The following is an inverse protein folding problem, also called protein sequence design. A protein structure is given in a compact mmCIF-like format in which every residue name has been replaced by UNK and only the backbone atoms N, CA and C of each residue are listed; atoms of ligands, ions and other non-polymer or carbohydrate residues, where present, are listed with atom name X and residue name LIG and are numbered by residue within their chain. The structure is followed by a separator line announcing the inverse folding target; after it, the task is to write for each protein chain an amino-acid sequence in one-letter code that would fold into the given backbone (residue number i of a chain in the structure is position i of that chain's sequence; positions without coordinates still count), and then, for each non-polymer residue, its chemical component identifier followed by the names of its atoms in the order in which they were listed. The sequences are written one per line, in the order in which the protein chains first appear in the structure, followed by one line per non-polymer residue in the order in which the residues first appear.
data_IF_840182036141
#
_entry.id   IF_840182036141
#
_cell.length_a   1.000
_cell.length_b   1.000
_cell.length_c   1.000
_cell.angle_alpha   90.00
_cell.angle_beta   90.00
_cell.angle_gamma   90.00
#
_symmetry.space_group_name_H-M   'P 1'
#
loop_
_entity.id
_entity.type
_entity.pdbx_description
1 polymer ?
#
# COMPACT_ATOMS: atom_id res chain seq x y z
N UNK A 1 -81.69 -32.82 34.97
CA UNK A 1 -81.64 -32.78 34.04
C UNK A 1 -80.20 -31.78 33.50
N UNK A 2 -79.03 -32.74 32.64
CA UNK A 2 -77.60 -32.12 32.07
C UNK A 2 -77.23 -30.64 32.62
N UNK A 3 -76.07 -30.86 33.26
CA UNK A 3 -74.51 -31.23 33.21
C UNK A 3 -73.84 -30.02 32.31
N UNK A 4 -73.19 -29.90 33.12
CA UNK A 4 -71.11 -29.78 32.59
C UNK A 4 -71.38 -28.19 31.78
N UNK A 5 -69.91 -27.89 32.12
CA UNK A 5 -68.83 -27.83 32.86
C UNK A 5 -67.89 -26.01 33.23
N UNK A 6 -67.15 -26.02 33.85
CA UNK A 6 -66.32 -24.97 34.29
C UNK A 6 -65.24 -24.24 33.22
N UNK A 7 -64.85 -23.23 33.73
CA UNK A 7 -63.87 -22.48 33.15
C UNK A 7 -63.33 -21.68 33.38
N UNK A 8 -62.44 -21.64 34.68
CA UNK A 8 -61.76 -20.79 35.61
C UNK A 8 -60.28 -20.05 34.63
N UNK A 9 -61.01 -18.68 34.65
CA UNK A 9 -59.77 -17.82 34.22
C UNK A 9 -58.57 -17.43 35.26
N UNK A 10 -57.28 -17.85 34.71
CA UNK A 10 -56.22 -17.57 35.58
C UNK A 10 -55.32 -16.77 34.62
N UNK A 11 -55.24 -15.41 36.02
CA UNK A 11 -54.00 -14.56 34.95
C UNK A 11 -53.17 -14.50 35.47
N UNK A 12 -52.05 -14.63 34.36
CA UNK A 12 -50.91 -15.05 33.48
C UNK A 12 -49.73 -13.54 34.74
N UNK A 13 -49.01 -14.76 35.87
CA UNK A 13 -48.20 -13.84 36.18
C UNK A 13 -46.88 -13.53 35.98
N UNK A 14 -46.35 -12.22 35.75
CA UNK A 14 -45.11 -11.49 35.38
C UNK A 14 -43.90 -12.02 35.90
N UNK A 15 -43.38 -12.61 35.03
CA UNK A 15 -41.43 -13.29 35.16
C UNK A 15 -40.94 -11.89 34.78
N UNK A 16 -40.10 -11.72 36.10
CA UNK A 16 -39.11 -10.50 35.96
C UNK A 16 -37.77 -11.68 35.46
N UNK A 17 -37.29 -11.81 34.60
CA UNK A 17 -36.55 -12.58 33.68
C UNK A 17 -35.09 -11.87 34.08
N UNK A 18 -34.32 -11.87 35.02
CA UNK A 18 -32.97 -11.40 35.35
C UNK A 18 -32.53 -11.93 34.30
N UNK A 19 -32.20 -10.58 33.19
CA UNK A 19 -30.81 -11.05 31.81
C UNK A 19 -29.62 -11.31 32.84
N UNK A 20 -28.89 -12.77 32.76
CA UNK A 20 -27.74 -13.19 32.95
C UNK A 20 -26.18 -12.24 32.43
N UNK A 21 -26.30 -11.34 32.55
CA UNK A 21 -25.04 -10.45 31.80
C UNK A 21 -24.43 -11.45 31.65
N UNK A 22 -24.12 -12.12 30.45
CA UNK A 22 -22.79 -12.56 29.87
C UNK A 22 -21.82 -11.56 29.50
N UNK A 23 -21.06 -11.54 30.67
CA UNK A 23 -19.75 -10.73 30.22
C UNK A 23 -18.67 -11.31 29.17
N UNK A 24 -19.25 -11.53 28.03
CA UNK A 24 -17.99 -11.76 27.40
C UNK A 24 -16.43 -10.66 27.61
N UNK A 25 -15.58 -12.04 28.12
CA UNK A 25 -14.29 -11.66 29.09
C UNK A 25 -13.61 -11.40 27.38
N UNK A 26 -13.10 -10.04 26.78
CA UNK A 26 -12.29 -10.43 26.19
C UNK A 26 -11.06 -10.69 26.52
N UNK A 27 -10.48 -11.74 26.22
CA UNK A 27 -9.13 -12.27 26.05
C UNK A 27 -8.24 -11.13 25.57
N UNK A 28 -7.76 -9.89 26.66
CA UNK A 28 -6.92 -9.33 26.38
C UNK A 28 -5.46 -10.30 25.97
N UNK A 29 -5.02 -10.60 24.85
CA UNK A 29 -3.70 -11.43 24.60
C UNK A 29 -2.72 -9.94 24.55
N UNK A 30 -2.27 -10.71 25.61
CA UNK A 30 -1.27 -9.97 26.14
C UNK A 30 0.25 -10.51 25.58
N UNK A 31 -0.42 -9.99 23.96
CA UNK A 31 1.11 -10.06 22.91
C UNK A 31 2.72 -9.45 23.75
N UNK A 32 3.61 -9.48 24.46
CA UNK A 32 4.47 -9.07 24.38
C UNK A 32 4.77 -8.33 23.39
N UNK A 33 5.52 -7.25 23.56
CA UNK A 33 6.13 -6.37 22.85
C UNK A 33 6.99 -7.28 22.14
N UNK A 34 6.56 -7.05 20.55
CA UNK A 34 8.24 -8.06 19.74
C UNK A 34 8.04 -9.26 19.73
N UNK A 35 6.60 -9.85 19.16
CA UNK A 35 6.57 -11.25 18.49
C UNK A 35 5.24 -11.18 17.86
N UNK A 36 5.84 -10.66 16.18
CA UNK A 36 4.59 -10.79 15.17
C UNK A 36 4.27 -12.50 15.23
N UNK A 37 2.78 -12.62 15.16
CA UNK A 37 2.10 -14.23 15.47
C UNK A 37 2.70 -14.45 13.67
N UNK A 38 3.51 -15.94 13.63
CA UNK A 38 3.68 -16.76 12.71
C UNK A 38 3.10 -16.99 11.69
N UNK A 39 2.54 -16.74 10.36
CA UNK A 39 1.71 -17.03 9.38
C UNK A 39 2.56 -17.84 8.20
N UNK A 40 1.79 -18.20 7.47
CA UNK A 40 2.18 -18.62 5.78
C UNK A 40 2.75 -17.69 5.43
N UNK A 41 3.86 -17.64 4.56
CA UNK A 41 4.35 -16.55 3.47
C UNK A 41 3.99 -17.02 1.91
N UNK A 42 4.19 -16.13 1.26
CA UNK A 42 3.92 -16.35 -0.40
C UNK A 42 5.38 -17.13 -0.86
N UNK A 43 5.17 -18.19 -1.75
CA UNK A 43 5.91 -18.68 -2.02
C UNK A 43 6.71 -17.57 -3.95
N UNK A 44 7.40 -17.55 -3.53
CA UNK A 44 8.25 -16.53 -4.53
C UNK A 44 8.95 -17.19 -6.12
N UNK A 45 8.92 -18.73 -5.62
CA UNK A 45 9.44 -19.10 -6.61
C UNK A 45 8.00 -19.86 -7.61
N UNK A 46 7.01 -19.84 -7.23
CA UNK A 46 5.61 -19.78 -7.91
C UNK A 46 5.29 -19.01 -9.41
N UNK A 47 4.77 -19.37 -9.77
CA UNK A 47 4.36 -18.31 -11.01
C UNK A 47 3.49 -17.87 -10.62
N UNK A 48 3.81 -16.19 -12.08
CA UNK A 48 2.79 -14.76 -11.48
C UNK A 48 1.76 -15.26 -12.61
N UNK A 49 0.80 -14.48 -12.12
CA UNK A 49 -0.93 -14.49 -12.46
C UNK A 49 -0.83 -13.14 -13.09
N UNK A 50 -1.13 -12.87 -14.35
CA UNK A 50 -1.84 -11.14 -14.58
C UNK A 50 -3.25 -11.06 -14.23
N UNK A 51 -2.88 -10.01 -13.52
CA UNK A 51 -4.42 -9.54 -13.15
C UNK A 51 -4.45 -8.38 -13.86
N UNK A 52 -4.00 -7.07 -14.64
CA UNK A 52 -4.11 -6.29 -15.13
C UNK A 52 -3.27 -6.17 -16.27
N UNK A 53 -3.56 -5.63 -17.39
CA UNK A 53 -2.09 -5.38 -18.45
C UNK A 53 -2.27 -4.12 -19.45
N UNK A 54 -1.61 -3.51 -19.08
CA UNK A 54 -1.17 -2.10 -20.25
C UNK A 54 -2.16 -0.87 -19.86
N UNK A 55 -2.65 -0.80 -18.51
CA UNK A 55 -4.33 0.13 -18.79
C UNK A 55 -3.47 1.18 -18.20
N UNK A 56 -4.68 2.27 -19.30
CA UNK A 56 -4.06 3.51 -18.93
C UNK A 56 -4.31 4.10 -17.20
N UNK A 57 -3.34 5.17 -16.88
CA UNK A 57 -3.67 5.97 -15.54
C UNK A 57 -4.34 7.06 -16.06
N UNK A 58 -4.72 7.89 -14.92
CA UNK A 58 -4.46 9.66 -15.06
C UNK A 58 -3.65 10.39 -15.78
N UNK A 59 -2.25 10.33 -15.11
CA UNK A 59 -1.25 10.44 -15.54
C UNK A 59 -0.40 9.90 -17.18
N UNK A 60 0.41 10.13 -17.28
CA UNK A 60 1.22 9.20 -18.11
C UNK A 60 2.67 9.26 -18.09
N UNK A 61 2.86 9.48 -16.61
CA UNK A 61 4.57 9.22 -16.06
C UNK A 61 4.43 7.69 -15.48
N UNK A 62 5.58 7.28 -15.19
CA UNK A 62 5.53 5.96 -14.77
C UNK A 62 4.56 5.62 -13.56
N UNK A 63 4.25 4.76 -13.36
CA UNK A 63 3.58 3.86 -12.18
C UNK A 63 4.96 4.33 -11.12
N UNK A 64 4.42 4.88 -9.89
CA UNK A 64 5.28 4.89 -8.00
C UNK A 64 4.59 3.80 -7.35
N UNK A 65 3.74 3.49 -7.28
CA UNK A 65 2.99 2.27 -6.50
C UNK A 65 1.56 2.63 -6.15
N UNK A 66 0.83 1.24 -5.90
CA UNK A 66 -0.62 0.88 -5.33
C UNK A 66 -0.61 0.24 -4.45
N UNK A 67 -2.19 0.22 -4.28
CA UNK A 67 -3.03 -0.55 -3.58
C UNK A 67 -4.35 -0.69 -3.85
N UNK A 68 -5.09 -2.02 -2.76
CA UNK A 68 -6.37 -2.16 -3.18
C UNK A 68 -7.30 -1.93 -2.18
N UNK A 69 -8.33 -1.20 -2.65
CA UNK A 69 -9.35 -1.30 -1.32
C UNK A 69 -10.40 -2.84 -1.66
N UNK A 70 -9.56 -3.75 -1.01
CA UNK A 70 -10.15 -5.15 -1.11
C UNK A 70 -11.84 -5.12 -0.52
N UNK A 71 -12.36 -4.25 -0.03
CA UNK A 71 -14.05 -4.27 0.45
C UNK A 71 -14.79 -3.97 -0.52
N UNK A 72 -14.32 -2.88 -1.36
CA UNK A 72 -14.73 -1.65 -2.62
C UNK A 72 -14.23 -2.77 -3.71
N UNK A 73 -13.64 -3.43 -3.92
CA UNK A 73 -12.96 -3.62 -5.30
C UNK A 73 -12.55 -2.51 -6.14
N UNK A 74 -11.71 -1.62 -5.32
CA UNK A 74 -10.84 -0.40 -6.29
C UNK A 74 -9.31 -0.56 -6.10
N UNK A 75 -8.76 -0.44 -7.17
CA UNK A 75 -7.14 -0.18 -7.10
C UNK A 75 -7.06 1.08 -7.49
N UNK A 76 -5.89 1.52 -6.46
CA UNK A 76 -5.88 2.98 -6.12
C UNK A 76 -3.62 3.06 -6.84
N UNK A 77 -3.72 4.10 -7.62
CA UNK A 77 -2.16 3.65 -7.99
C UNK A 77 -1.60 5.35 -8.26
N UNK A 78 -0.73 5.54 -7.82
CA UNK A 78 0.00 6.71 -7.76
C UNK A 78 1.23 7.00 -8.94
N UNK A 79 1.38 8.08 -9.41
CA UNK A 79 1.95 8.81 -10.68
C UNK A 79 2.92 10.47 -10.07
N UNK A 80 4.10 10.29 -10.50
CA UNK A 80 4.37 12.07 -10.13
C UNK A 80 3.15 12.71 -10.84
N UNK A 81 2.77 14.03 -10.82
CA UNK A 81 1.82 14.82 -11.95
C UNK A 81 2.67 15.30 -12.87
N UNK A 82 2.24 15.04 -14.43
CA UNK A 82 2.51 15.33 -15.38
C UNK A 82 2.93 17.07 -15.32
N UNK A 83 3.57 17.08 -16.09
CA UNK A 83 4.63 18.87 -16.24
C UNK A 83 3.59 19.01 -17.49
N UNK A 84 3.11 20.79 -17.09
CA UNK A 84 2.44 21.65 -17.86
C UNK A 84 0.62 21.58 -17.63
N UNK A 85 0.62 20.40 -16.79
CA UNK A 85 -1.29 20.28 -16.57
C UNK A 85 -0.94 21.57 -15.22
N UNK A 86 -2.12 22.25 -15.32
CA UNK A 86 -2.44 23.65 -14.34
C UNK A 86 -3.57 22.86 -13.21
N UNK A 87 -3.28 22.85 -12.39
CA UNK A 87 -4.37 21.98 -10.96
C UNK A 87 -4.87 23.12 -10.45
N UNK A 88 -6.07 23.06 -10.21
CA UNK A 88 -7.23 24.05 -9.17
C UNK A 88 -6.31 24.53 -8.12
N UNK A 89 -6.58 25.74 -8.17
CA UNK A 89 -5.67 26.65 -7.52
C UNK A 89 -4.34 27.07 -7.58
N UNK A 90 -4.05 27.00 -8.63
CA UNK A 90 -2.84 27.24 -9.53
C UNK A 90 -3.03 28.64 -9.97
N UNK A 91 -1.75 29.10 -10.87
CA UNK A 91 -1.52 30.27 -11.38
C UNK A 91 -0.42 30.27 -12.06
N UNK A 92 0.04 29.35 -12.62
CA UNK A 92 0.72 28.56 -13.66
C UNK A 92 0.91 27.62 -14.12
N UNK A 93 1.39 27.28 -15.05
CA UNK A 93 1.81 25.56 -15.38
C UNK A 93 3.42 25.49 -14.85
N UNK A 94 3.65 24.07 -14.17
CA UNK A 94 4.80 23.96 -13.70
C UNK A 94 5.36 22.74 -14.69
N UNK A 95 6.74 23.03 -14.90
CA UNK A 95 7.50 21.18 -15.53
C UNK A 95 7.32 20.18 -14.39
N UNK A 96 7.69 18.89 -15.50
CA UNK A 96 7.66 17.54 -15.19
C UNK A 96 9.05 17.85 -14.23
N UNK A 97 9.85 18.47 -14.42
CA UNK A 97 10.84 18.47 -12.85
C UNK A 97 10.73 19.46 -11.51
N UNK A 98 9.30 20.35 -12.03
CA UNK A 98 9.21 21.08 -10.65
C UNK A 98 8.39 20.10 -9.85
N UNK A 99 7.35 19.46 -10.59
CA UNK A 99 6.70 18.57 -10.09
C UNK A 99 6.76 17.21 -8.90
N UNK A 100 7.83 16.91 -9.69
CA UNK A 100 9.26 15.64 -9.64
C UNK A 100 9.99 16.29 -7.73
N UNK A 101 10.40 17.78 -8.05
CA UNK A 101 11.12 18.12 -7.00
C UNK A 101 10.36 18.69 -5.93
N UNK A 102 8.93 19.01 -6.25
CA UNK A 102 8.14 19.52 -4.94
C UNK A 102 7.78 17.95 -4.16
N UNK A 103 7.72 17.21 -5.25
CA UNK A 103 7.22 15.48 -4.84
C UNK A 103 5.36 15.87 -5.13
N UNK A 104 4.68 16.17 -5.98
CA UNK A 104 3.54 16.13 -6.92
C UNK A 104 2.75 15.51 -7.13
N UNK A 105 1.94 14.25 -6.58
CA UNK A 105 1.28 13.12 -7.41
C UNK A 105 0.04 13.22 -7.78
N UNK A 106 -0.22 12.18 -8.36
CA UNK A 106 -1.23 12.12 -9.27
C UNK A 106 -1.83 10.78 -8.76
N UNK A 107 -3.07 10.81 -8.16
CA UNK A 107 -3.82 9.53 -7.76
C UNK A 107 -4.99 8.43 -8.29
N UNK A 108 -4.87 7.37 -9.13
CA UNK A 108 -6.06 7.43 -9.84
C UNK A 108 -6.37 6.18 -9.05
N UNK A 109 -8.27 6.34 -9.07
CA UNK A 109 -9.23 5.31 -8.40
C UNK A 109 -9.22 4.14 -9.77
N UNK A 110 -9.15 3.25 -9.72
CA UNK A 110 -9.59 2.19 -10.88
C UNK A 110 -10.68 1.28 -10.10
N UNK A 111 -11.36 0.65 -11.05
CA UNK A 111 -12.00 -0.83 -10.74
C UNK A 111 -11.47 -2.19 -11.06
N UNK A 112 -11.56 -3.10 -11.16
CA UNK A 112 -10.54 -4.27 -10.88
C UNK A 112 -10.33 -4.53 -12.92
N UNK A 113 -10.83 -4.20 -13.66
CA UNK A 113 -10.92 -4.15 -15.26
C UNK A 113 -10.18 -3.16 -15.74
N UNK A 114 -9.84 -2.47 -14.61
CA UNK A 114 -8.78 -0.81 -15.20
C UNK A 114 -9.50 0.14 -15.55
N UNK A 115 -10.91 0.23 -15.97
CA UNK A 115 -11.69 1.42 -16.02
C UNK A 115 -11.17 2.79 -14.74
N UNK A 116 -10.72 3.88 -15.44
CA UNK A 116 -10.31 4.99 -14.63
C UNK A 116 -11.70 5.26 -13.90
N UNK A 117 -12.29 5.31 -12.53
CA UNK A 117 -13.32 5.86 -11.82
C UNK A 117 -12.63 6.79 -10.96
N UNK A 118 -12.02 7.78 -11.27
CA UNK A 118 -11.41 9.20 -10.78
C UNK A 118 -9.81 9.12 -10.87
N UNK A 119 -9.48 10.97 -10.40
CA UNK A 119 -8.23 10.98 -10.08
C UNK A 119 -8.07 11.93 -8.98
N UNK A 120 -7.13 12.21 -8.17
CA UNK A 120 -7.26 13.15 -7.06
C UNK A 120 -5.36 13.57 -6.98
N UNK A 121 -5.41 14.69 -6.92
CA UNK A 121 -3.77 14.95 -6.77
C UNK A 121 -3.11 15.51 -5.15
N UNK A 122 -1.74 15.61 -5.25
CA UNK A 122 -1.90 15.44 -3.88
C UNK A 122 0.00 16.46 -4.26
N UNK A 123 -0.52 18.00 -4.01
CA UNK A 123 1.19 18.55 -3.89
C UNK A 123 1.62 18.59 -2.99
N UNK A 124 3.14 19.02 -2.89
CA UNK A 124 4.17 18.68 -1.97
C UNK A 124 4.00 17.31 -0.86
N UNK A 125 3.35 15.75 -1.59
CA UNK A 125 2.90 15.35 -0.65
C UNK A 125 4.89 14.22 -0.65
N UNK A 126 5.67 13.72 -1.70
CA UNK A 126 6.82 13.40 -1.91
C UNK A 126 7.00 12.61 -3.45
N UNK A 127 7.26 11.45 -2.82
CA UNK A 127 7.53 10.60 -4.50
C UNK A 127 6.40 9.62 -4.52
N UNK A 128 6.44 9.04 -3.74
CA UNK A 128 4.81 7.92 -3.92
C UNK A 128 5.39 6.79 -3.95
N UNK A 129 6.60 6.52 -3.51
CA UNK A 129 7.24 4.86 -3.35
C UNK A 129 6.09 4.05 -3.12
N UNK A 130 5.12 4.07 -2.27
CA UNK A 130 4.70 3.32 -1.53
C UNK A 130 3.47 3.83 -1.05
N UNK A 131 2.17 3.16 -1.26
CA UNK A 131 0.93 3.54 -0.58
C UNK A 131 0.19 2.06 -0.05
N UNK A 132 -0.64 2.68 1.52
CA UNK A 132 -1.16 2.25 2.08
C UNK A 132 -3.00 3.02 1.61
N UNK A 133 -4.04 1.71 1.53
CA UNK A 133 -4.93 2.13 1.56
C UNK A 133 -6.10 1.12 3.14
N UNK A 134 -6.50 2.09 3.42
CA UNK A 134 -7.33 1.44 4.57
C UNK A 134 -8.95 1.50 4.39
N UNK A 135 -9.64 0.48 4.17
CA UNK A 135 -11.60 0.29 3.97
C UNK A 135 -11.69 0.60 5.39
N UNK A 136 -12.56 1.88 5.20
CA UNK A 136 -13.41 1.75 6.58
C UNK A 136 -14.95 1.72 5.55
N UNK A 137 -16.08 1.64 6.63
CA UNK A 137 -17.11 2.11 6.69
C UNK A 137 -17.80 3.05 6.16
N UNK A 138 -17.06 4.01 5.93
CA UNK A 138 -16.84 5.56 5.25
C UNK A 138 -16.78 5.66 4.02
N UNK A 139 -15.43 5.06 3.51
CA UNK A 139 -14.92 5.52 2.08
C UNK A 139 -13.71 4.26 2.13
N UNK A 140 -12.68 4.93 1.30
CA UNK A 140 -11.34 4.85 0.92
C UNK A 140 -10.59 5.59 1.84
N UNK A 141 -9.29 5.34 2.46
CA UNK A 141 -8.66 6.25 3.01
C UNK A 141 -7.52 5.82 2.45
N UNK A 142 -6.82 6.66 1.78
CA UNK A 142 -5.05 6.50 1.21
C UNK A 142 -4.26 7.23 2.42
N UNK A 143 -3.09 6.43 2.74
CA UNK A 143 -1.86 6.58 3.27
C UNK A 143 -0.39 6.89 2.42
N UNK A 144 0.20 7.99 2.25
CA UNK A 144 1.56 8.18 1.96
C UNK A 144 1.68 9.39 2.57
N UNK A 145 2.96 9.54 2.14
CA UNK A 145 4.16 10.15 2.44
C UNK A 145 3.74 11.82 2.40
N UNK A 146 3.75 12.96 2.96
CA UNK A 146 3.34 14.27 3.42
C UNK A 146 4.57 14.98 3.70
N UNK A 147 4.80 16.08 3.29
CA UNK A 147 5.72 17.55 3.86
C UNK A 147 6.94 16.78 2.93
N UNK A 148 7.04 17.13 1.31
CA UNK A 148 7.82 16.69 0.64
C UNK A 148 8.79 17.79 1.07
N UNK A 149 10.15 17.40 0.96
CA UNK A 149 11.34 18.37 0.95
C UNK A 149 12.12 17.81 -0.48
N UNK A 150 12.42 18.81 -1.05
CA UNK A 150 13.43 19.05 -2.31
C UNK A 150 14.81 18.65 -1.65
N UNK A 151 14.93 17.25 -2.58
CA UNK A 151 16.57 16.73 -2.11
C UNK A 151 17.19 16.76 -3.90
N UNK A 152 18.40 17.56 -3.43
CA UNK A 152 19.43 16.94 -4.85
C UNK A 152 19.73 15.87 -4.38
N UNK A 153 19.41 14.98 -5.98
CA UNK A 153 20.03 13.79 -6.12
C UNK A 153 21.37 13.99 -7.38
N UNK A 154 22.43 12.76 -7.13
CA UNK A 154 23.65 12.85 -7.96
C UNK A 154 23.93 13.71 -9.26
N UNK A 155 23.06 13.34 -9.60
CA UNK A 155 22.73 14.22 -11.31
C UNK A 155 22.45 15.64 -11.26
N UNK A 156 22.34 16.12 -10.43
CA UNK A 156 22.08 17.62 -10.34
C UNK A 156 20.60 17.89 -10.31
N UNK A 157 19.52 16.40 -10.49
CA UNK A 157 18.21 16.77 -10.20
C UNK A 157 17.87 16.93 -8.73
N UNK A 158 16.03 17.57 -8.82
CA UNK A 158 15.85 16.76 -7.60
C UNK A 158 14.63 16.51 -7.26
N UNK A 159 14.50 15.84 -5.93
CA UNK A 159 13.56 14.90 -5.66
C UNK A 159 12.38 15.03 -4.39
N UNK A 160 11.32 15.49 -4.52
CA UNK A 160 10.62 15.30 -3.55
C UNK A 160 10.60 14.59 -2.66
N UNK A 161 10.78 14.33 -0.65
CA UNK A 161 10.25 13.33 -0.41
C UNK A 161 9.88 13.56 1.17
N UNK A 162 9.18 12.98 1.73
CA UNK A 162 8.02 13.14 2.10
C UNK A 162 8.40 12.54 3.87
N UNK A 163 8.72 13.69 4.61
CA UNK A 163 9.17 13.52 6.29
C UNK A 163 7.96 12.64 7.14
N UNK A 164 6.88 12.90 7.05
CA UNK A 164 5.63 11.99 7.49
C UNK A 164 4.46 11.36 6.74
N UNK A 165 4.11 10.57 7.62
CA UNK A 165 2.61 10.38 6.99
C UNK A 165 1.25 10.62 6.74
N UNK A 166 0.83 10.51 5.84
CA UNK A 166 -0.43 11.68 5.60
C UNK A 166 -1.80 10.42 5.27
N UNK A 167 -2.98 10.99 6.03
CA UNK A 167 -3.74 9.52 5.82
C UNK A 167 -5.26 11.11 5.40
N UNK A 168 -5.37 10.58 4.34
CA UNK A 168 -6.69 10.88 3.80
C UNK A 168 -7.67 10.32 3.25
N UNK A 169 -9.27 10.76 3.00
CA UNK A 169 -10.12 10.14 2.05
C UNK A 169 -9.82 10.27 0.60
N UNK A 170 -10.10 9.05 -0.36
CA UNK A 170 -10.46 9.54 -1.46
C UNK A 170 -11.48 10.36 -1.99
N UNK A 171 -11.17 11.44 -2.75
CA UNK A 171 -12.26 12.26 -3.37
C UNK A 171 -11.80 12.90 -4.96
N UNK A 172 -12.89 12.41 -5.67
CA UNK A 172 -12.56 12.36 -7.22
C UNK A 172 -12.56 14.34 -7.34
N UNK A 173 -11.92 14.30 -8.63
CA UNK A 173 -11.41 15.72 -8.90
C UNK A 173 -10.62 16.76 -7.46
N UNK A 174 -10.11 16.35 -6.65
CA UNK A 174 -9.97 17.23 -5.81
C UNK A 174 -8.14 17.45 -5.48
N UNK A 175 -7.96 18.74 -5.50
CA UNK A 175 -6.49 18.55 -4.60
C UNK A 175 -5.91 18.84 -3.65
N UNK A 176 -5.20 18.00 -2.93
CA UNK A 176 -4.66 18.48 -1.65
C UNK A 176 -3.26 18.96 -0.84
N UNK A 177 -3.18 19.59 -0.38
CA UNK A 177 -1.49 20.11 0.09
C UNK A 177 -1.58 19.74 1.67
N UNK A 178 -0.31 19.02 2.09
CA UNK A 178 -0.18 18.76 3.35
C UNK A 178 -1.18 19.89 4.82
N UNK A 179 -0.96 20.62 4.40
CA UNK A 179 -2.07 21.46 5.42
C UNK A 179 -3.23 21.67 5.27
N UNK A 180 -3.50 20.58 4.52
CA UNK A 180 -5.19 20.75 3.87
C UNK A 180 -6.17 20.17 5.26
N UNK A 181 -7.05 20.65 5.38
CA UNK A 181 -7.96 20.06 7.19
C UNK A 181 -8.34 18.26 6.96
N UNK A 182 -8.41 18.09 5.44
CA UNK A 182 -9.12 17.03 5.54
C UNK A 182 -7.45 15.97 5.65
N UNK A 183 -6.48 16.18 5.57
CA UNK A 183 -5.29 15.58 5.56
C UNK A 183 -5.21 15.05 7.46
N UNK A 184 -4.97 14.08 8.04
CA UNK A 184 -4.05 14.07 9.27
C UNK A 184 -2.87 13.56 8.63
N UNK A 185 -1.95 13.87 9.89
CA UNK A 185 -0.58 14.13 10.15
C UNK A 185 0.14 12.85 11.07
N UNK A 186 0.61 11.79 10.65
CA UNK A 186 1.50 11.00 11.35
C UNK A 186 3.14 11.31 11.19
N UNK A 187 3.53 11.63 12.32
CA UNK A 187 5.09 12.15 12.51
C UNK A 187 5.45 10.79 13.55
N UNK A 188 6.52 10.23 13.01
CA UNK A 188 7.52 9.38 14.05
C UNK A 188 8.43 9.73 14.85
N UNK A 189 9.28 9.54 15.25
CA UNK A 189 10.41 10.02 16.00
C UNK A 189 10.86 10.77 15.23
N UNK A 190 11.85 12.26 16.03
CA UNK A 190 12.76 12.22 15.33
C UNK A 190 13.74 12.31 14.75
N UNK A 191 14.06 12.45 13.89
CA UNK A 191 15.70 12.64 12.92
C UNK A 191 15.06 11.13 11.78
N UNK A 192 13.91 11.24 11.57
CA UNK A 192 13.14 10.48 10.31
C UNK A 192 12.75 11.57 9.59
N UNK A 193 13.20 11.81 8.41
CA UNK A 193 13.37 12.24 7.00
C UNK A 193 13.08 11.38 5.81
N UNK A 194 12.38 10.38 5.81
CA UNK A 194 11.80 9.52 4.41
C UNK A 194 10.96 8.61 5.35
N UNK A 195 9.41 8.89 4.63
CA UNK A 195 8.41 8.15 5.06
C UNK A 195 7.71 7.57 4.07
N UNK A 196 7.22 5.92 3.99
CA UNK A 196 6.31 5.41 3.33
C UNK A 196 5.78 4.15 3.85
N UNK A 197 4.24 3.95 3.63
CA UNK A 197 3.65 2.89 4.44
C UNK A 197 2.91 1.95 3.92
N UNK A 198 2.62 0.85 3.69
CA UNK A 198 1.83 -0.68 2.89
C UNK A 198 0.89 -0.90 4.34
N UNK A 199 -0.22 -1.21 3.63
CA UNK A 199 -1.37 -1.54 4.88
C UNK A 199 -1.16 -3.98 4.75
N UNK A 200 -1.54 -4.15 5.77
CA UNK A 200 -1.91 -5.53 6.01
C UNK A 200 -3.39 -5.81 6.07
N UNK A 201 -3.93 -5.56 4.96
CA UNK A 201 -5.83 -6.18 5.25
C UNK A 201 -6.25 -6.90 6.01
N UNK A 202 -4.97 -7.69 5.71
CA UNK A 202 -5.68 -9.35 6.42
C UNK A 202 -5.26 -9.40 8.09
N UNK A 203 -4.62 -8.60 8.45
CA UNK A 203 -4.03 -8.21 9.86
C UNK A 203 -4.45 -6.93 10.92
N UNK A 204 -4.98 -5.75 10.30
CA UNK A 204 -4.91 -4.52 9.95
C UNK A 204 -3.93 -3.97 10.55
N UNK A 205 -2.53 -4.25 10.12
CA UNK A 205 -1.61 -3.65 10.56
C UNK A 205 -1.04 -2.65 9.41
N UNK A 206 -0.17 -1.73 9.66
CA UNK A 206 0.99 -0.91 8.74
C UNK A 206 2.08 -1.19 8.78
N UNK A 207 2.98 -1.26 8.22
CA UNK A 207 4.55 -1.27 7.78
C UNK A 207 4.70 0.25 7.13
N UNK A 208 5.40 0.93 8.29
CA UNK A 208 6.34 1.81 8.03
C UNK A 208 7.34 1.92 7.24
N UNK A 209 8.10 2.10 6.16
CA UNK A 209 9.25 2.19 5.94
C UNK A 209 10.11 3.69 6.16
N UNK A 210 10.85 4.00 7.13
CA UNK A 210 11.28 5.00 7.08
C UNK A 210 13.12 5.59 7.01
N UNK A 211 13.60 6.03 6.63
CA UNK A 211 14.42 6.60 6.94
C UNK A 211 15.69 7.23 8.05
N UNK A 212 16.17 6.68 9.12
CA UNK A 212 16.57 7.46 10.17
C UNK A 212 18.42 7.55 9.78
N UNK A 213 18.91 8.82 10.42
CA UNK A 213 20.63 8.64 10.06
C UNK A 213 20.64 8.43 8.97
N UNK A 214 20.13 8.11 7.65
CA UNK A 214 20.44 7.79 6.50
C UNK A 214 20.21 6.32 6.20
N UNK A 215 19.89 5.54 6.86
CA UNK A 215 19.42 3.99 6.85
C UNK A 215 17.78 3.75 6.67
N UNK A 216 17.53 2.98 5.87
CA UNK A 216 16.20 2.61 5.41
C UNK A 216 16.10 1.92 7.15
N UNK A 217 14.73 1.98 7.19
CA UNK A 217 14.37 0.63 8.53
C UNK A 217 12.77 0.51 8.51
N UNK A 218 12.30 -0.52 8.11
CA UNK A 218 10.58 -0.93 8.71
C UNK A 218 10.22 -1.06 9.54
N UNK A 219 8.84 -0.69 10.53
CA UNK A 219 8.65 -0.86 11.75
C UNK A 219 7.09 -1.36 11.52
N UNK A 220 6.60 -2.58 11.75
CA UNK A 220 5.04 -2.56 11.71
C UNK A 220 4.10 -2.34 13.56
N UNK A 221 2.98 -1.80 12.68
CA UNK A 221 2.30 -1.09 13.82
C UNK A 221 0.61 -1.89 13.55
N UNK A 222 0.21 -1.96 14.82
CA UNK A 222 -0.94 -2.02 14.76
C UNK A 222 -2.11 -0.52 14.36
N UNK A 223 -2.73 -0.94 13.29
CA UNK A 223 -3.35 0.25 12.58
C UNK A 223 -4.08 1.42 13.09
N UNK A 224 -4.77 0.91 13.64
CA UNK A 224 -5.54 1.56 14.57
C UNK A 224 -5.00 2.57 16.04
N UNK A 225 -3.65 1.61 16.75
CA UNK A 225 -3.20 2.34 17.66
C UNK A 225 -2.07 3.19 16.90
N UNK A 226 -2.01 2.98 15.94
CA UNK A 226 -0.74 4.06 14.86
C UNK A 226 -1.93 5.41 14.28
N UNK A 227 -3.09 5.34 14.24
CA UNK A 227 -3.89 6.10 13.63
C UNK A 227 -4.44 6.74 15.14
N UNK A 228 -4.75 6.56 15.93
CA UNK A 228 -4.43 7.24 17.31
C UNK A 228 -3.61 7.86 17.85
N UNK A 229 -2.66 7.61 17.09
CA UNK A 229 -1.25 8.36 18.24
C UNK A 229 -0.74 7.31 18.33
N UNK A 230 -0.86 5.92 18.60
CA UNK A 230 -0.05 4.88 19.32
C UNK A 230 1.67 5.17 18.25
N UNK A 231 2.67 4.89 18.76
CA UNK A 231 4.10 4.83 18.18
C UNK A 231 4.60 3.10 18.91
N UNK A 232 4.40 2.00 19.18
CA UNK A 232 4.94 1.15 19.61
C UNK A 232 4.57 0.01 18.68
N UNK A 233 5.85 -0.06 18.09
CA UNK A 233 6.07 -1.06 17.06
C UNK A 233 5.92 -2.72 17.58
N UNK A 234 5.62 -3.71 16.81
CA UNK A 234 5.03 -4.57 17.01
C UNK A 234 6.50 -5.52 16.32
N UNK A 235 7.30 -4.96 15.53
CA UNK A 235 8.59 -5.18 14.57
C UNK A 235 9.08 -4.17 13.93
N UNK A 236 10.55 -4.11 14.32
CA UNK A 236 11.36 -3.09 13.82
C UNK A 236 12.62 -3.94 13.07
N UNK A 237 12.79 -3.99 11.73
CA UNK A 237 13.52 -4.47 10.69
C UNK A 237 14.83 -3.38 10.15
N UNK A 238 15.58 -3.68 9.82
CA UNK A 238 16.35 -2.74 8.61
C UNK A 238 16.20 -3.36 7.34
N UNK A 239 16.44 -2.42 6.74
CA UNK A 239 16.10 -2.74 4.97
C UNK A 239 17.20 -3.93 4.46
N UNK A 240 17.12 -4.92 4.01
CA UNK A 240 18.29 -5.78 3.60
C UNK A 240 19.52 -5.29 2.75
N UNK A 241 20.40 -5.24 2.81
CA UNK A 241 21.58 -4.42 2.19
C UNK A 241 21.55 -4.63 0.53
N UNK A 242 21.24 -6.48 0.11
CA UNK A 242 20.93 -6.76 -0.60
C UNK A 242 20.00 -7.42 -1.34
N UNK A 243 19.28 -6.31 -1.92
CA UNK A 243 18.01 -6.70 -2.56
C UNK A 243 18.06 -7.41 -3.89
N UNK A 244 18.70 -7.26 -4.13
CA UNK A 244 19.29 -7.48 -5.63
C UNK A 244 20.29 -7.76 -6.01
N UNK A 245 21.04 -8.70 -6.44
CA UNK A 245 22.05 -9.38 -6.25
C UNK A 245 23.07 -8.72 -7.50
N UNK A 246 24.12 -8.03 -6.90
CA UNK A 246 25.24 -6.95 -8.05
C UNK A 246 24.36 -5.93 -8.46
N UNK A 247 23.63 -5.32 -7.75
CA UNK A 247 23.30 -3.80 -8.25
C UNK A 247 23.28 -3.36 -6.69
N UNK A 248 23.52 -1.74 -6.54
CA UNK A 248 23.25 -0.92 -6.09
C UNK A 248 21.92 -0.50 -5.49
N UNK A 249 20.99 -0.77 -4.45
CA UNK A 249 19.73 0.36 -4.12
C UNK A 249 18.73 0.55 -4.89
N UNK A 250 18.02 -0.70 -5.52
CA UNK A 250 17.06 -0.07 -6.83
C UNK A 250 15.72 -0.74 -6.18
N UNK A 251 15.49 -0.04 -5.10
CA UNK A 251 14.07 -0.43 -4.11
C UNK A 251 13.48 -0.04 -4.67
N UNK A 252 12.00 -1.02 -4.97
CA UNK A 252 10.92 -0.03 -5.94
C UNK A 252 10.01 -0.28 -5.04
N UNK A 253 9.05 -0.64 -4.25
CA UNK A 253 8.31 -1.06 -3.29
C UNK A 253 8.05 -1.93 -2.22
N UNK A 254 6.95 -2.17 -1.29
CA UNK A 254 6.70 -3.15 -0.48
C UNK A 254 5.40 -3.67 -0.29
N UNK A 255 5.16 -4.75 0.39
CA UNK A 255 4.04 -5.31 0.69
C UNK A 255 4.40 -5.76 2.21
N UNK A 256 3.22 -5.94 3.40
CA UNK A 256 3.38 -6.67 4.36
C UNK A 256 2.19 -7.31 4.45
N UNK A 257 2.28 -8.99 4.95
CA UNK A 257 1.39 -9.88 5.24
C UNK A 257 1.50 -11.11 6.29
N UNK A 258 0.86 -10.72 7.00
CA UNK A 258 1.06 -11.75 8.49
C UNK A 258 2.00 -11.20 8.94
N UNK A 259 3.37 -12.55 9.17
CA UNK A 259 4.44 -12.28 9.96
C UNK A 259 5.91 -12.06 8.91
N UNK A 260 5.55 -11.92 7.40
CA UNK A 260 6.17 -11.71 6.07
C UNK A 260 6.03 -9.92 6.06
N UNK A 261 7.47 -9.38 5.47
CA UNK A 261 7.71 -8.12 4.71
C UNK A 261 8.19 -8.92 3.44
N UNK A 262 7.56 -8.04 2.45
CA UNK A 262 7.82 -8.25 1.06
C UNK A 262 8.81 -6.98 0.23
N UNK A 263 9.48 -7.29 -0.35
CA UNK A 263 10.34 -6.16 -0.82
C UNK A 263 10.63 -6.19 -2.55
N UNK A 264 10.42 -5.13 -3.19
CA UNK A 264 10.01 -5.44 -4.63
C UNK A 264 11.60 -4.43 -4.99
N UNK A 265 12.97 -5.08 -5.49
CA UNK A 265 13.59 -4.00 -6.49
C UNK A 265 13.96 -4.45 -7.70
N UNK A 266 14.35 -3.50 -8.74
CA UNK A 266 14.78 -3.98 -9.85
C UNK A 266 14.99 -2.58 -10.24
N UNK A 267 15.37 -2.62 -11.82
CA UNK A 267 15.24 -1.48 -12.71
C UNK A 267 14.77 -1.53 -14.04
N UNK A 268 14.26 -0.60 -15.29
CA UNK A 268 13.56 -0.89 -16.43
C UNK A 268 14.33 -1.20 -17.42
N UNK A 269 14.33 -1.64 -18.05
CA UNK A 269 14.68 -2.83 -19.41
C UNK A 269 15.74 -1.48 -19.81
N UNK A 270 16.77 -2.52 -20.14
CA UNK A 270 17.94 -1.44 -20.72
C UNK A 270 18.79 -0.10 -19.22
N UNK A 271 18.24 -0.70 -18.56
CA UNK A 271 18.58 0.45 -16.84
C UNK A 271 19.48 -0.29 -16.48
N UNK A 272 20.75 -0.37 -16.12
CA UNK A 272 21.22 -0.86 -14.78
C UNK A 272 21.48 -2.12 -14.91
N UNK A 273 21.49 -2.52 -16.11
CA UNK A 273 21.62 -4.24 -16.40
C UNK A 273 20.59 -5.46 -16.85
N UNK A 274 19.10 -4.51 -16.67
CA UNK A 274 18.21 -4.90 -17.06
C UNK A 274 17.83 -5.34 -18.30
N UNK A 275 18.38 -6.60 -18.94
CA UNK A 275 18.15 -6.69 -20.11
C UNK A 275 16.66 -7.77 -20.30
N UNK A 276 16.05 -7.54 -21.27
CA UNK A 276 14.91 -8.10 -21.91
C UNK A 276 15.10 -9.45 -22.79
N UNK A 277 14.43 -10.94 -22.16
CA UNK A 277 13.49 -10.44 -21.41
C UNK A 277 13.28 -11.12 -20.19
N UNK A 278 14.38 -11.16 -19.50
CA UNK A 278 14.98 -11.73 -17.96
C UNK A 278 14.10 -10.09 -16.93
N UNK A 279 15.14 -9.34 -17.51
CA UNK A 279 14.83 -7.98 -16.62
C UNK A 279 15.94 -8.14 -15.11
N UNK A 280 15.64 -7.52 -13.95
CA UNK A 280 16.80 -7.60 -12.65
C UNK A 280 15.36 -7.35 -11.72
N UNK A 281 13.94 -7.35 -11.89
CA UNK A 281 13.65 -7.43 -10.48
C UNK A 281 13.79 -8.67 -10.04
N UNK A 282 13.91 -8.14 -8.91
CA UNK A 282 13.68 -9.28 -7.31
C UNK A 282 12.29 -9.10 -6.42
N UNK A 283 12.05 -10.20 -5.91
CA UNK A 283 11.06 -10.16 -4.80
C UNK A 283 11.90 -10.62 -3.68
N UNK A 284 12.13 -9.87 -2.26
CA UNK A 284 12.96 -10.36 -1.31
C UNK A 284 11.47 -10.68 -0.33
N UNK A 285 11.39 -11.70 0.30
CA UNK A 285 10.69 -11.92 1.69
C UNK A 285 11.58 -12.19 2.73
N UNK A 286 11.29 -10.53 3.91
CA UNK A 286 11.54 -10.67 5.49
C UNK A 286 10.79 -11.51 6.28
N UNK A 287 11.33 -11.95 7.23
CA UNK A 287 10.72 -12.43 8.65
C UNK A 287 10.51 -11.11 9.51
N UNK A 288 9.34 -10.62 9.79
CA UNK A 288 9.38 -9.49 10.99
C UNK A 288 9.80 -9.51 12.09
N UNK A 289 9.57 -10.78 12.74
CA UNK A 289 10.35 -11.22 13.82
C UNK A 289 11.82 -10.93 13.76
N UNK A 290 12.48 -11.58 13.03
CA UNK A 290 14.07 -11.42 13.06
C UNK A 290 14.83 -10.46 11.79
N UNK A 291 14.18 -9.95 11.08
CA UNK A 291 14.87 -9.12 9.72
C UNK A 291 15.75 -10.14 9.02
N UNK A 292 15.56 -11.29 9.05
CA UNK A 292 16.09 -12.35 8.46
C UNK A 292 15.90 -12.26 6.91
N UNK A 293 16.36 -12.82 5.69
CA UNK A 293 15.84 -12.55 4.41
C UNK A 293 15.62 -14.32 4.33
N UNK A 294 14.30 -14.48 4.23
CA UNK A 294 13.02 -16.12 4.32
C UNK A 294 13.70 -16.33 2.88
N UNK A 295 13.49 -15.26 1.58
CA UNK A 295 13.67 -15.80 0.49
C UNK A 295 14.02 -15.03 -0.44
N UNK A 296 14.63 -14.66 -1.52
CA UNK A 296 14.49 -13.85 -2.50
C UNK A 296 14.84 -14.36 -3.48
N UNK A 297 14.09 -14.36 -4.86
CA UNK A 297 13.76 -14.91 -6.00
C UNK A 297 13.59 -13.73 -7.15
N UNK A 298 14.28 -13.78 -8.00
CA UNK A 298 14.00 -13.05 -9.76
C UNK A 298 12.63 -13.81 -10.06
N UNK A 299 11.30 -12.17 -10.38
CA UNK A 299 10.52 -12.76 -10.75
C UNK A 299 10.64 -12.30 -11.91
N UNK A 300 10.32 -13.03 -12.88
CA UNK A 300 9.79 -12.45 -14.17
C UNK A 300 8.27 -12.40 -15.05
N UNK A 301 7.42 -11.85 -13.93
CA UNK A 301 5.93 -11.24 -14.26
C UNK A 301 6.42 -10.01 -15.20
N UNK A 302 5.30 -9.36 -16.15
CA UNK A 302 5.24 -9.38 -16.86
C UNK A 302 6.65 -8.74 -18.04
N UNK A 303 7.62 -10.29 -18.48
CA UNK A 303 8.77 -10.40 -19.11
C UNK A 303 8.20 -9.60 -20.76
N UNK A 304 6.95 -9.90 -21.16
CA UNK A 304 6.70 -9.68 -22.49
C UNK A 304 6.08 -8.26 -22.58
N UNK A 305 6.07 -7.78 -21.72
CA UNK A 305 6.34 -6.16 -21.79
C UNK A 305 7.34 -5.05 -22.65
N UNK A 306 7.02 -4.45 -23.43
CA UNK A 306 7.85 -3.87 -24.18
C UNK A 306 9.52 -2.39 -23.27
N UNK A 307 8.46 -2.08 -22.35
CA UNK A 307 9.12 -1.64 -21.46
C UNK A 307 8.81 -2.00 -20.13
N UNK A 308 9.56 -2.76 -19.29
CA UNK A 308 9.59 -3.08 -17.96
C UNK A 308 10.25 -2.16 -16.69
N UNK A 309 9.72 -1.91 -16.32
CA UNK A 309 9.94 -1.19 -15.03
C UNK A 309 9.44 -1.55 -13.63
N UNK A 310 9.58 -1.94 -12.46
CA UNK A 310 9.80 -2.61 -11.77
C UNK A 310 8.17 -1.63 -10.39
N UNK A 311 7.34 -1.32 -10.40
CA UNK A 311 6.93 0.25 -9.50
C UNK A 311 5.57 -0.44 -8.16
N UNK A 312 5.45 -0.78 -7.24
CA UNK A 312 4.93 -1.19 -6.20
C UNK A 312 4.66 -2.52 -5.65
N UNK A 313 4.24 -2.82 -4.55
CA UNK A 313 3.83 -3.54 -4.54
C UNK A 313 2.32 -3.54 -3.42
N UNK A 314 1.54 -4.97 -3.37
CA UNK A 314 0.02 -4.55 -2.44
C UNK A 314 -0.25 -5.94 -2.38
N UNK A 315 -0.85 -5.97 -1.40
CA UNK A 315 -1.90 -7.59 -0.77
C UNK A 315 -3.44 -7.13 -1.06
N UNK A 316 -3.74 -8.60 -2.02
CA UNK A 316 -4.88 -7.96 -3.13
C UNK A 316 -5.88 -9.49 -1.95
N UNK A 317 -7.24 -9.31 -2.05
CA UNK A 317 -7.51 -10.55 -1.48
C UNK A 317 -9.40 -10.04 -2.70
N UNK A 318 -9.09 -10.90 -3.49
CA UNK A 318 -9.89 -11.12 -4.35
C UNK A 318 -11.35 -11.09 -3.88
N UNK A 319 -11.82 -11.74 -3.39
CA UNK A 319 -12.88 -12.06 -2.12
C UNK A 319 -13.29 -11.90 -0.84
N UNK A 320 -13.48 -10.68 -0.38
CA UNK A 320 -13.61 -10.37 1.17
C UNK A 320 -14.02 -11.25 2.16
N UNK A 321 -15.43 -12.42 1.67
CA UNK A 321 -15.65 -13.61 2.13
C UNK A 321 -14.84 -14.90 2.02
N UNK A 322 -13.69 -14.84 1.47
CA UNK A 322 -12.30 -15.87 1.14
C UNK A 322 -11.36 -14.92 1.38
N UNK A 323 -10.80 -14.46 2.95
CA UNK A 323 -9.77 -14.00 2.93
C UNK A 323 -8.41 -14.86 3.06
N UNK A 324 -8.42 -16.05 3.10
CA UNK A 324 -7.34 -16.81 2.83
C UNK A 324 -7.09 -16.79 1.29
N UNK A 325 -7.82 -16.24 0.03
CA UNK A 325 -7.26 -16.32 -0.78
C UNK A 325 -6.49 -14.89 -1.45
N UNK A 326 -5.88 -14.69 -0.90
CA UNK A 326 -4.62 -13.81 -0.59
C UNK A 326 -4.07 -13.81 -1.88
N UNK A 327 -3.32 -12.33 -2.03
CA UNK A 327 -2.67 -12.54 -3.34
C UNK A 327 -1.34 -11.35 -3.34
N UNK A 328 -0.10 -11.96 -3.43
CA UNK A 328 0.92 -10.63 -3.14
C UNK A 328 1.26 -10.51 -4.87
N UNK A 329 1.39 -8.68 -4.96
CA UNK A 329 1.06 -8.36 -6.05
C UNK A 329 1.80 -7.82 -5.97
N UNK A 330 2.60 -7.45 -7.76
CA UNK A 330 3.74 -6.05 -8.00
C UNK A 330 3.15 -6.10 -9.51
N UNK A 331 3.47 -4.16 -9.44
CA UNK A 331 3.28 -3.54 -9.98
C UNK A 331 4.29 -2.87 -11.42
N UNK A 332 3.93 -3.30 -12.60
CA UNK A 332 4.81 -2.95 -13.37
C UNK A 332 4.18 -1.93 -14.61
N UNK A 333 5.54 -0.80 -14.83
CA UNK A 333 5.52 0.25 -15.69
C UNK A 333 5.51 -0.35 -17.36
N UNK A 334 4.99 0.12 -18.18
CA UNK A 334 4.86 -0.36 -19.73
C UNK A 334 4.38 0.97 -20.73
N UNK A 335 4.94 0.84 -21.94
CA UNK A 335 5.34 1.85 -22.74
C UNK A 335 3.69 1.30 -23.75
N UNK A 336 3.05 2.87 -24.07
CA UNK A 336 1.78 2.51 -24.75
C UNK A 336 2.49 1.30 -26.25
N UNK A 337 3.66 2.01 -26.67
CA UNK A 337 4.48 1.33 -28.13
C UNK A 337 5.86 2.18 -28.14
N UNK A 338 6.42 1.28 -29.06
CA UNK A 338 7.56 1.79 -29.39
C UNK A 338 7.73 3.18 -29.89
N UNK A 339 6.73 3.88 -30.08
CA UNK A 339 7.07 5.27 -30.58
C UNK A 339 5.85 6.19 -29.99
N UNK A 340 5.61 5.80 -28.90
CA UNK A 340 4.53 6.12 -27.51
C UNK A 340 4.77 5.97 -26.16
N UNK A 341 5.79 6.85 -25.87
CA UNK A 341 6.43 6.67 -24.99
C UNK A 341 5.56 6.91 -22.98
N UNK A 342 4.14 7.41 -23.40
CA UNK A 342 3.42 7.48 -22.05
C UNK A 342 3.14 6.05 -21.68
N UNK A 343 3.23 6.22 -20.50
CA UNK A 343 3.34 5.16 -19.85
C UNK A 343 2.01 4.49 -19.37
N UNK A 344 1.65 3.02 -18.78
CA UNK A 344 0.38 2.27 -18.97
C UNK A 344 1.26 1.62 -17.76
N UNK A 345 -0.02 0.98 -16.74
CA UNK A 345 0.49 0.35 -15.26
C UNK A 345 0.03 -1.36 -15.76
N UNK A 346 0.67 -2.41 -15.56
CA UNK A 346 0.19 -3.45 -15.66
C UNK A 346 0.70 -4.07 -13.77
N UNK A 347 -0.41 -5.45 -13.87
CA UNK A 347 0.07 -5.68 -12.28
C UNK A 347 -0.29 -7.79 -12.16
N UNK A 348 0.84 -7.81 -11.45
CA UNK A 348 0.71 -9.49 -12.01
C UNK A 348 1.03 -9.51 -10.39
N UNK A 349 0.35 -11.45 -9.87
CA UNK A 349 0.60 -11.40 -8.41
C UNK A 349 0.78 -12.97 -8.59
N UNK A 350 1.42 -13.51 -7.14
CA UNK A 350 1.30 -14.68 -6.56
C UNK A 350 0.85 -14.79 -5.37
N UNK A 351 0.12 -16.43 -5.81
CA UNK A 351 -0.95 -16.77 -4.54
C UNK A 351 -0.46 -18.01 -4.16
N UNK A 352 0.20 -18.46 -4.34
CA UNK A 352 0.83 -20.07 -3.55
C UNK A 352 1.12 -19.84 -1.97
N UNK A 353 1.19 -20.35 -1.12
CA UNK A 353 1.55 -19.94 0.71
C UNK A 353 2.37 -21.28 0.47
N UNK A 354 3.80 -20.49 1.35
CA UNK A 354 4.06 -21.85 1.89
C UNK A 354 4.19 -21.70 3.70
#
# INVERSE_FOLDING_TARGET
MAGAAAGVAAVPAVAVGVAQGVTRARRASTTAPGSVTASKRFDLTAPSTMLLREVWLGGTRVLQSFAFDNTRGHLFTVQLVDGGLELPGETQTFSGSDRTADGDLCVTRLDLSGEILGTMYLRGFGHGVQIGVESTGSGSYLWTESHSVRTLEADGSYTGWGDRLARFEFANGTVLTPDSPAVAQHTLEAGVDRTTCAIDPVTNRIAVRCRVSGAYRYRLYDLADFTSGGRTALADVAQPADLQPGYSDTFQGFASYGSSLYLLAGTAYGTDGSVSPNGNTYVTCVDWNTGSVAEQELTKAGYSLPYREPEGMAIQIPDPASPQAVRLCMGFASTASDTDSRKKASVYYKDALV
#
